data_IF_367705654820
#
_entry.id   IF_367705654820
#
_cell.length_a   1.000
_cell.length_b   1.000
_cell.length_c   1.000
_cell.angle_alpha   90.00
_cell.angle_beta   90.00
_cell.angle_gamma   90.00
#
_symmetry.space_group_name_H-M   'P 1'
#
loop_
_entity.id
_entity.type
_entity.pdbx_description
1 polymer ?
#
# COMPACT_ATOMS: atom_id res chain seq x y z
N UNK A 1 22.09 9.64 5.01
CA UNK A 1 21.85 10.75 6.49
C UNK A 1 20.68 9.52 6.70
N UNK A 2 20.39 8.73 7.70
CA UNK A 2 19.29 7.90 8.36
C UNK A 2 18.45 8.47 8.92
N UNK A 3 17.55 9.01 8.68
CA UNK A 3 16.54 9.98 9.18
C UNK A 3 15.81 8.84 9.91
N UNK A 4 15.09 9.19 11.53
CA UNK A 4 14.44 7.95 12.03
C UNK A 4 12.95 8.69 11.03
N UNK A 5 12.63 6.96 10.78
CA UNK A 5 10.93 6.70 9.72
C UNK A 5 9.97 8.03 10.54
N UNK A 6 9.06 8.30 10.01
CA UNK A 6 8.26 8.80 10.70
C UNK A 6 7.02 7.71 11.48
N UNK A 7 5.94 7.98 11.58
CA UNK A 7 5.05 6.64 11.96
C UNK A 7 3.79 6.78 10.79
N UNK A 8 3.75 7.61 9.55
CA UNK A 8 3.63 7.48 8.94
C UNK A 8 4.05 6.86 7.68
N UNK A 9 5.56 7.04 7.67
CA UNK A 9 6.56 6.25 6.45
C UNK A 9 6.43 4.96 6.71
N UNK A 10 6.36 4.81 7.92
CA UNK A 10 6.82 3.09 8.55
C UNK A 10 5.49 2.50 7.98
N UNK A 11 4.18 2.72 8.69
CA UNK A 11 2.83 2.34 7.90
C UNK A 11 2.79 2.30 6.34
N UNK A 12 3.29 3.74 5.89
CA UNK A 12 3.13 3.57 4.14
C UNK A 12 4.19 2.45 3.58
N UNK A 13 4.95 2.30 4.31
CA UNK A 13 6.53 1.26 3.71
C UNK A 13 5.62 -0.13 3.87
N UNK A 14 5.13 -0.56 5.43
CA UNK A 14 4.24 -1.73 5.66
C UNK A 14 2.99 -1.90 4.56
N UNK A 15 2.20 -0.84 4.69
CA UNK A 15 1.13 -1.43 3.59
C UNK A 15 2.01 -1.84 2.04
N UNK A 16 2.66 -0.92 1.89
CA UNK A 16 3.25 -1.42 0.17
C UNK A 16 3.87 -2.46 0.13
N UNK A 17 4.44 -3.12 1.48
CA UNK A 17 4.92 -4.17 1.11
C UNK A 17 4.27 -5.45 1.05
N UNK A 18 2.75 -5.27 2.28
CA UNK A 18 2.06 -6.13 2.15
C UNK A 18 1.04 -6.01 0.76
N UNK A 19 0.74 -4.83 -0.25
CA UNK A 19 0.53 -4.69 -1.27
C UNK A 19 1.08 -5.95 -2.20
N UNK A 20 2.17 -5.76 -2.42
CA UNK A 20 3.22 -6.15 -3.54
C UNK A 20 3.25 -8.00 -2.93
N UNK A 21 3.59 -8.29 -1.56
CA UNK A 21 3.25 -9.85 -1.56
C UNK A 21 1.59 -10.36 -2.16
N UNK A 22 0.82 -9.81 -1.67
CA UNK A 22 -0.68 -9.80 -2.19
C UNK A 22 -0.91 -10.65 -3.60
N UNK A 23 -0.07 -9.11 -4.68
CA UNK A 23 0.13 -9.20 -5.80
C UNK A 23 0.87 -10.23 -6.39
N UNK A 24 2.15 -11.01 -5.47
CA UNK A 24 2.88 -11.73 -5.47
C UNK A 24 2.54 -13.59 -5.49
N UNK A 25 1.54 -13.48 -4.59
CA UNK A 25 1.61 -14.70 -4.42
C UNK A 25 -0.34 -15.38 -4.65
N UNK A 26 -0.83 -14.30 -5.31
CA UNK A 26 -2.49 -14.30 -5.71
C UNK A 26 -2.81 -14.32 -6.97
N UNK A 27 -2.90 -14.66 -7.99
CA UNK A 27 -3.46 -14.71 -8.93
C UNK A 27 -4.37 -13.61 -9.61
N UNK A 28 -5.37 -13.51 -8.78
CA UNK A 28 -6.73 -12.70 -9.43
C UNK A 28 -7.12 -11.69 -7.81
N UNK A 29 -6.13 -11.14 -7.20
CA UNK A 29 -6.12 -10.44 -6.15
C UNK A 29 -7.07 -8.64 -6.52
N UNK A 30 -7.91 -8.38 -5.55
CA UNK A 30 -8.97 -7.29 -6.12
C UNK A 30 -8.94 -6.28 -4.22
N UNK A 31 -9.53 -5.07 -4.51
CA UNK A 31 -9.41 -4.54 -3.50
C UNK A 31 -11.02 -4.24 -3.80
N UNK A 32 -11.42 -4.57 -1.94
CA UNK A 32 -13.03 -3.98 -1.65
C UNK A 32 -12.87 -3.04 -1.94
N UNK A 33 -13.93 -2.22 -2.69
CA UNK A 33 -13.22 -0.63 -2.64
C UNK A 33 -15.36 0.40 -2.49
N UNK A 34 -15.08 1.01 -0.80
CA UNK A 34 -16.21 1.23 -0.78
C UNK A 34 -17.03 3.03 -1.55
N UNK A 35 -15.65 3.47 -1.56
CA UNK A 35 -15.72 5.20 -1.75
C UNK A 35 -15.59 5.90 -0.43
N UNK A 36 -15.05 5.28 0.76
CA UNK A 36 -15.04 5.81 1.97
C UNK A 36 -13.77 5.88 2.12
N UNK A 37 -13.53 6.96 2.98
CA UNK A 37 -12.30 7.48 3.38
C UNK A 37 -10.64 6.12 3.56
N UNK A 38 -11.36 4.87 3.96
CA UNK A 38 -10.34 4.01 4.20
C UNK A 38 -10.42 3.27 2.90
N UNK A 39 -10.96 3.25 2.72
CA UNK A 39 -10.75 2.47 0.87
C UNK A 39 -10.21 3.11 -0.18
N UNK A 40 -10.03 4.68 0.21
CA UNK A 40 -9.72 5.73 -1.13
C UNK A 40 -8.04 5.72 -0.09
N UNK A 41 -7.93 5.55 0.76
CA UNK A 41 -6.09 5.40 1.34
C UNK A 41 -5.95 4.03 0.79
N UNK A 42 -6.30 2.69 1.23
CA UNK A 42 -6.13 1.95 0.39
C UNK A 42 -5.46 2.10 -0.62
N UNK A 43 -6.59 2.19 -1.82
CA UNK A 43 -6.61 2.40 -3.43
C UNK A 43 -5.00 3.39 -3.47
N UNK A 44 -4.86 4.77 -2.33
CA UNK A 44 -3.88 5.20 -2.57
C UNK A 44 -2.16 5.12 -2.86
N UNK A 45 -2.36 4.04 -1.52
CA UNK A 45 -0.96 3.55 -1.07
C UNK A 45 -1.20 1.93 -2.34
N UNK A 46 -2.35 0.95 -2.30
CA UNK A 46 -2.03 0.44 -3.67
C UNK A 46 -1.17 0.93 -4.86
N UNK A 47 -1.76 1.72 -5.03
CA UNK A 47 -0.87 3.35 -6.54
C UNK A 47 0.44 3.01 -6.31
N UNK A 48 1.03 3.58 -5.39
CA UNK A 48 2.04 4.10 -4.91
C UNK A 48 2.88 2.56 -4.81
N UNK A 49 2.63 1.18 -4.44
CA UNK A 49 2.97 -0.29 -4.48
C UNK A 49 3.61 -0.51 -5.62
N UNK A 50 2.99 0.09 -7.05
CA UNK A 50 3.34 -0.46 -8.33
C UNK A 50 3.86 0.91 -9.10
N UNK A 51 3.79 1.80 -8.62
CA UNK A 51 4.04 3.04 -9.53
C UNK A 51 6.08 2.75 -9.38
N UNK A 52 6.50 3.19 -10.81
CA UNK A 52 8.14 3.21 -10.66
C UNK A 52 8.32 4.20 -9.75
N UNK A 53 9.96 3.72 -8.95
CA UNK A 53 10.73 4.72 -7.78
C UNK A 53 11.43 5.45 -9.47
#
# INVERSE_FOLDING_TARGET
MSGTLSHLDALESEAVHIFREVAGEFERPVILFSGGKDSIVMLHLALKAFTPA
#
